data_IF_029215276200
#
_entry.id   IF_029215276200
#
_cell.length_a   1.000
_cell.length_b   1.000
_cell.length_c   1.000
_cell.angle_alpha   90.00
_cell.angle_beta   90.00
_cell.angle_gamma   90.00
#
_symmetry.space_group_name_H-M   'P 1'
#
loop_
_entity.id
_entity.type
_entity.pdbx_description
1 polymer ?
#
# COMPACT_ATOMS: atom_id res chain seq x y z
N UNK A 1 -1.54 22.83 -18.46
CA UNK A 1 -0.84 23.29 -17.43
C UNK A 1 -0.04 21.95 -16.79
N UNK A 2 1.57 22.69 -16.46
CA UNK A 2 2.37 21.63 -16.39
C UNK A 2 2.81 21.56 -14.35
N UNK A 3 2.07 21.88 -13.83
CA UNK A 3 2.49 22.29 -12.31
C UNK A 3 1.75 20.68 -11.51
N UNK A 4 2.66 19.49 -11.96
CA UNK A 4 2.31 18.18 -11.43
C UNK A 4 3.09 17.90 -10.12
N UNK A 5 2.86 17.62 -9.59
CA UNK A 5 3.74 17.12 -8.03
C UNK A 5 3.60 15.81 -7.58
N UNK A 6 2.80 15.01 -8.14
CA UNK A 6 2.88 13.73 -7.86
C UNK A 6 2.17 12.94 -8.89
N UNK A 7 2.72 11.31 -9.21
CA UNK A 7 1.91 11.02 -10.31
C UNK A 7 1.96 9.59 -9.55
N UNK A 8 0.54 8.17 -10.08
CA UNK A 8 0.51 7.28 -9.30
C UNK A 8 0.20 6.78 -10.35
N UNK A 9 0.56 5.42 -11.54
CA UNK A 9 0.11 4.38 -12.14
C UNK A 9 -0.46 3.28 -11.48
N UNK A 10 -1.58 2.78 -11.79
CA UNK A 10 -2.37 1.53 -11.47
C UNK A 10 -2.65 0.39 -13.25
N UNK A 11 -3.16 -0.31 -13.30
CA UNK A 11 -3.26 -1.25 -14.27
C UNK A 11 -3.95 -0.45 -15.40
N UNK A 12 -5.39 -0.18 -15.14
CA UNK A 12 -5.86 0.74 -16.14
C UNK A 12 -6.10 2.21 -15.64
N UNK A 13 -5.07 2.77 -14.83
CA UNK A 13 -5.77 4.50 -14.56
C UNK A 13 -4.29 4.71 -14.05
N UNK A 14 -4.11 6.06 -14.56
CA UNK A 14 -2.98 7.06 -13.81
C UNK A 14 -4.04 8.05 -13.13
N UNK A 15 -2.83 8.55 -11.97
CA UNK A 15 -3.06 9.34 -11.13
C UNK A 15 -2.36 10.87 -11.17
N UNK A 16 -2.89 11.42 -11.09
CA UNK A 16 -1.92 12.69 -10.92
C UNK A 16 -2.18 14.21 -9.81
N UNK A 17 -1.23 14.63 -9.39
CA UNK A 17 -1.62 15.28 -8.17
C UNK A 17 -0.97 17.17 -8.71
N UNK A 18 -1.52 17.72 -8.94
CA UNK A 18 -1.34 19.43 -9.01
C UNK A 18 -0.91 19.74 -8.15
N UNK A 19 -0.08 20.90 -8.24
CA UNK A 19 0.62 21.82 -6.99
C UNK A 19 -0.39 22.65 -6.09
N UNK A 20 -1.62 22.69 -6.79
CA UNK A 20 -2.66 23.64 -6.55
C UNK A 20 -3.38 22.09 -5.23
N UNK A 21 -3.41 21.06 -5.44
CA UNK A 21 -3.33 20.22 -4.52
C UNK A 21 -4.91 19.30 -5.43
N UNK A 22 -5.10 19.65 -6.35
CA UNK A 22 -5.82 18.65 -7.08
C UNK A 22 -5.89 17.57 -7.59
N UNK A 23 -6.52 16.60 -7.89
CA UNK A 23 -6.77 15.12 -8.06
C UNK A 23 -6.97 15.06 -9.30
N UNK A 24 -6.24 14.19 -9.93
CA UNK A 24 -6.76 13.82 -11.52
C UNK A 24 -6.31 12.61 -11.58
N UNK A 25 -7.61 12.15 -12.84
CA UNK A 25 -6.88 10.85 -13.33
C UNK A 25 -7.04 10.61 -15.29
N UNK A 26 -6.78 9.81 -15.38
CA UNK A 26 -6.66 9.38 -17.01
C UNK A 26 -6.66 7.99 -17.32
N UNK A 27 -6.99 7.29 -18.09
CA UNK A 27 -6.59 5.48 -18.10
C UNK A 27 -8.31 5.08 -18.69
N UNK A 28 -8.32 3.87 -18.86
CA UNK A 28 -9.41 3.04 -18.85
C UNK A 28 -10.58 2.98 -17.85
N UNK A 29 -10.05 3.37 -16.51
CA UNK A 29 -11.05 2.98 -15.73
C UNK A 29 -11.50 4.81 -14.86
N UNK A 30 -10.53 5.59 -15.17
CA UNK A 30 -10.56 6.74 -15.22
C UNK A 30 -12.32 7.45 -15.26
N UNK A 31 -13.05 7.55 -15.62
CA UNK A 31 -14.45 7.67 -15.88
C UNK A 31 -15.48 7.24 -14.38
N UNK A 32 -14.96 6.08 -13.77
CA UNK A 32 -14.91 5.47 -12.45
C UNK A 32 -15.33 6.84 -11.09
N UNK A 33 -14.16 7.64 -11.61
CA UNK A 33 -13.88 8.54 -10.62
C UNK A 33 -13.78 9.68 -10.73
N UNK A 34 -14.06 10.30 -12.26
CA UNK A 34 -13.62 12.02 -12.38
C UNK A 34 -15.15 11.96 -12.98
N UNK A 35 -16.25 11.22 -13.40
CA UNK A 35 -17.54 11.31 -13.96
C UNK A 35 -17.24 11.58 -15.43
N UNK A 36 -16.40 11.99 -16.01
CA UNK A 36 -16.48 12.38 -17.75
C UNK A 36 -16.00 11.35 -18.40
N UNK A 37 -16.63 11.15 -19.35
CA UNK A 37 -15.89 10.32 -20.46
C UNK A 37 -15.92 11.02 -21.27
N UNK A 38 -14.27 10.38 -21.96
CA UNK A 38 -13.36 10.71 -22.68
C UNK A 38 -12.71 9.78 -23.28
N UNK A 39 -11.51 10.70 -24.51
CA UNK A 39 -10.39 9.28 -24.71
C UNK A 39 -9.58 9.16 -23.00
N UNK A 40 -9.08 8.23 -22.92
CA UNK A 40 -8.07 7.13 -21.91
C UNK A 40 -6.68 8.24 -21.75
N UNK A 41 -6.95 8.88 -23.07
CA UNK A 41 -5.74 9.67 -22.80
C UNK A 41 -5.61 11.19 -22.12
N UNK A 42 -6.92 11.49 -21.91
CA UNK A 42 -7.23 12.71 -21.01
C UNK A 42 -7.26 12.93 -19.68
N UNK A 43 -6.57 13.68 -19.35
CA UNK A 43 -6.49 13.53 -17.56
C UNK A 43 -7.60 14.49 -17.41
N UNK A 44 -8.72 13.82 -16.33
CA UNK A 44 -10.28 14.54 -16.17
C UNK A 44 -10.07 15.08 -14.38
N UNK A 45 -10.03 15.29 -13.70
CA UNK A 45 -10.50 15.99 -12.36
C UNK A 45 -11.47 15.04 -11.40
N UNK A 46 -10.84 14.18 -10.32
CA UNK A 46 -11.07 14.08 -9.02
C UNK A 46 -11.87 14.52 -8.65
N UNK A 47 -13.28 14.65 -8.42
CA UNK A 47 -13.87 15.26 -7.28
C UNK A 47 -13.97 16.91 -7.28
N UNK A 48 -13.79 17.65 -6.10
CA UNK A 48 -13.33 18.91 -6.10
C UNK A 48 -12.58 19.57 -4.97
N UNK A 49 -11.84 18.25 -4.27
CA UNK A 49 -11.08 18.70 -3.02
C UNK A 49 -9.53 18.84 -3.40
N UNK A 50 -8.97 20.23 -2.90
CA UNK A 50 -7.71 20.50 -2.93
C UNK A 50 -6.59 20.75 -2.22
N UNK A 51 -7.07 19.66 -1.25
CA UNK A 51 -5.57 19.24 -0.36
C UNK A 51 -4.98 17.78 -0.94
N UNK A 52 -4.99 17.51 -1.51
CA UNK A 52 -4.10 16.43 -2.54
C UNK A 52 -2.53 16.92 -2.26
N UNK A 53 -1.74 16.03 -1.59
CA UNK A 53 -0.46 16.20 -1.65
C UNK A 53 0.59 14.46 -2.01
N UNK A 54 -0.49 13.63 -2.29
CA UNK A 54 0.56 12.20 -2.67
C UNK A 54 -0.69 11.51 -3.00
N UNK A 55 0.47 10.42 -4.35
CA UNK A 55 -0.36 9.49 -4.52
C UNK A 55 0.15 8.14 -4.56
N UNK A 56 -0.49 6.76 -4.29
CA UNK A 56 0.60 5.54 -4.78
C UNK A 56 -0.67 4.70 -5.31
N UNK A 57 -0.38 4.02 -6.19
CA UNK A 57 -1.21 2.59 -6.44
C UNK A 57 -0.33 1.60 -6.00
N UNK A 58 -1.30 0.32 -5.71
CA UNK A 58 -0.91 -0.90 -5.25
C UNK A 58 -1.59 -1.54 -6.16
N UNK A 59 -0.68 -2.48 -7.27
CA UNK A 59 -0.70 -2.83 -8.94
C UNK A 59 -2.69 -4.40 -8.29
N UNK A 60 -2.32 -5.16 -7.29
CA UNK A 60 -3.08 -6.27 -7.56
C UNK A 60 -4.27 -6.22 -6.74
N UNK A 61 -4.36 -5.08 -6.12
CA UNK A 61 -5.63 -5.26 -4.61
C UNK A 61 -6.88 -4.01 -5.47
N UNK A 62 -6.53 -3.53 -6.57
CA UNK A 62 -7.12 -2.20 -7.12
C UNK A 62 -7.40 -1.47 -5.93
N UNK A 63 -6.04 -0.85 -5.29
CA UNK A 63 -6.22 -0.18 -4.05
C UNK A 63 -5.37 1.07 -4.38
N UNK A 64 -5.76 2.37 -4.67
CA UNK A 64 -4.90 3.65 -4.70
C UNK A 64 -4.85 4.42 -3.06
N UNK A 65 -4.12 4.91 -2.94
CA UNK A 65 -3.45 5.37 -2.09
C UNK A 65 -3.27 6.87 -1.69
N UNK A 66 -4.02 7.87 -1.38
CA UNK A 66 -3.53 9.46 -1.20
C UNK A 66 -3.18 9.63 0.06
N UNK A 67 -2.62 10.83 0.50
CA UNK A 67 -2.07 11.67 1.62
C UNK A 67 -2.49 13.02 0.92
N UNK A 68 -3.24 13.96 1.97
CA UNK A 68 -3.68 15.16 2.18
C UNK A 68 -2.45 16.02 2.62
N UNK A 69 -2.49 17.29 2.17
CA UNK A 69 -1.76 18.65 2.84
C UNK A 69 -1.81 18.48 4.40
N UNK A 70 -3.03 18.06 5.14
CA UNK A 70 -3.46 17.62 7.03
C UNK A 70 -2.83 16.47 7.35
N UNK A 71 -2.01 15.55 6.26
CA UNK A 71 -1.48 14.32 6.73
C UNK A 71 -2.59 13.03 7.06
N UNK A 72 -3.88 13.36 6.20
CA UNK A 72 -5.02 12.25 6.36
C UNK A 72 -4.77 11.45 4.86
N UNK A 73 -5.16 9.74 5.67
CA UNK A 73 -4.65 9.27 4.36
C UNK A 73 -5.94 8.40 4.03
N UNK A 74 -6.22 8.72 2.61
CA UNK A 74 -7.18 8.30 1.84
C UNK A 74 -7.20 7.07 0.95
N UNK A 75 -7.88 5.86 0.76
CA UNK A 75 -7.99 4.75 0.50
C UNK A 75 -8.94 5.13 -0.93
N UNK A 76 -8.79 4.76 -1.99
CA UNK A 76 -9.34 4.42 -2.78
C UNK A 76 -9.46 3.34 -3.68
N UNK A 77 -11.07 2.66 -3.96
CA UNK A 77 -11.01 1.18 -4.36
C UNK A 77 -11.46 1.40 -5.59
N UNK A 78 -10.34 0.59 -6.68
CA UNK A 78 -10.58 1.65 -8.38
C UNK A 78 -11.47 0.52 -8.69
N UNK A 79 -11.92 -0.23 -8.02
CA UNK A 79 -13.37 -1.51 -8.56
C UNK A 79 -14.44 -0.64 -8.15
N UNK A 80 -14.79 0.10 -7.21
CA UNK A 80 -15.82 0.59 -7.19
C UNK A 80 -15.82 2.40 -7.23
N UNK A 81 -14.89 2.73 -6.95
CA UNK A 81 -14.26 4.39 -7.11
C UNK A 81 -14.68 4.76 -5.37
N UNK A 82 -14.46 3.71 -5.06
CA UNK A 82 -14.87 4.33 -3.35
C UNK A 82 -13.80 4.95 -2.41
N UNK A 83 -13.87 5.92 -2.00
CA UNK A 83 -13.22 6.86 -1.67
C UNK A 83 -13.25 6.84 0.01
N UNK A 84 -12.79 6.12 0.71
CA UNK A 84 -12.75 6.26 2.54
C UNK A 84 -11.22 6.48 2.90
N UNK A 85 -11.73 7.68 4.42
CA UNK A 85 -10.67 7.50 5.07
C UNK A 85 -9.94 6.39 5.65
N UNK A 86 -8.36 6.49 5.52
CA UNK A 86 -7.85 4.99 6.54
C UNK A 86 -8.33 5.59 7.77
N UNK A 87 -8.45 4.47 8.73
CA UNK A 87 -8.93 4.22 10.04
C UNK A 87 -7.71 4.46 10.97
N UNK A 88 -7.01 5.64 10.94
CA UNK A 88 -5.88 5.51 11.89
C UNK A 88 -5.88 7.12 12.33
N UNK A 89 -5.45 7.43 13.32
CA UNK A 89 -6.06 8.36 14.41
C UNK A 89 -4.47 9.40 14.58
N UNK A 90 -3.60 8.69 13.84
CA UNK A 90 -2.20 9.08 13.63
C UNK A 90 -2.15 10.24 12.57
N UNK A 91 -1.18 11.21 12.96
CA UNK A 91 -1.12 12.29 12.28
C UNK A 91 0.48 12.29 12.17
N UNK A 92 1.12 12.83 10.42
CA UNK A 92 2.47 12.64 10.80
C UNK A 92 2.75 12.01 9.91
N UNK A 93 2.25 11.92 8.38
CA UNK A 93 2.73 10.93 7.75
C UNK A 93 3.85 11.47 6.67
N UNK A 94 5.13 10.97 6.43
CA UNK A 94 6.25 11.82 5.46
C UNK A 94 6.00 11.26 4.23
N UNK A 95 5.67 10.45 3.78
CA UNK A 95 5.82 8.81 2.46
C UNK A 95 4.40 7.88 2.64
N UNK A 96 4.41 7.63 1.35
CA UNK A 96 3.67 6.54 1.17
C UNK A 96 4.05 5.40 -0.11
N UNK A 97 3.79 4.26 0.45
CA UNK A 97 3.87 3.38 -1.24
C UNK A 97 3.05 2.18 -1.46
N UNK A 98 2.94 2.15 -2.71
CA UNK A 98 2.12 0.84 -3.03
C UNK A 98 3.26 -0.05 -3.42
N UNK A 99 2.70 -1.36 -3.26
CA UNK A 99 3.26 -2.38 -4.11
C UNK A 99 2.62 -3.65 -4.96
N UNK A 100 3.59 -4.25 -5.67
CA UNK A 100 3.00 -5.22 -6.70
C UNK A 100 1.36 -5.79 -6.18
N UNK A 101 2.04 -6.40 -5.16
CA UNK A 101 1.27 -7.81 -4.27
C UNK A 101 -0.11 -6.57 -3.49
N UNK A 102 -0.06 -5.25 -3.48
CA UNK A 102 -1.21 -5.15 -3.17
C UNK A 102 -1.34 -4.75 -1.59
N UNK A 103 0.02 -4.36 -1.27
CA UNK A 103 0.46 -4.17 0.13
C UNK A 103 -0.02 -2.27 0.32
N UNK A 104 0.02 -1.08 1.07
CA UNK A 104 0.21 -0.12 0.98
C UNK A 104 1.18 -0.37 1.80
N UNK A 105 1.98 0.78 2.15
CA UNK A 105 2.97 1.53 3.26
C UNK A 105 2.83 2.58 3.45
N UNK A 106 3.04 3.06 4.97
CA UNK A 106 2.84 4.46 5.06
C UNK A 106 4.03 4.73 5.84
N UNK A 107 5.30 5.71 6.06
CA UNK A 107 6.09 6.04 7.14
C UNK A 107 5.71 7.26 7.68
N UNK A 108 5.87 7.24 8.86
CA UNK A 108 5.80 8.29 9.99
C UNK A 108 7.08 9.52 10.42
N UNK A 109 6.86 10.62 10.57
CA UNK A 109 8.14 11.55 10.98
C UNK A 109 8.69 10.95 11.77
N UNK A 110 8.42 10.38 12.75
CA UNK A 110 9.01 9.30 13.96
C UNK A 110 9.62 8.13 13.22
N UNK A 111 9.90 7.42 12.40
CA UNK A 111 10.57 6.34 11.90
C UNK A 111 9.58 5.10 11.43
N UNK A 112 8.07 5.38 12.18
CA UNK A 112 7.36 3.81 12.24
C UNK A 112 7.05 3.95 10.84
N UNK A 113 6.93 2.09 10.75
CA UNK A 113 6.05 1.84 9.25
C UNK A 113 4.79 1.46 9.55
N UNK A 114 3.99 1.88 8.86
CA UNK A 114 2.81 0.77 8.92
C UNK A 114 2.39 0.51 7.34
N UNK A 115 1.31 -0.76 7.49
CA UNK A 115 1.05 -1.44 6.44
C UNK A 115 -0.12 -2.15 6.30
N UNK A 116 -0.71 -2.12 5.15
CA UNK A 116 -2.19 -2.82 4.81
C UNK A 116 -2.32 -3.39 3.33
N UNK A 117 -3.59 -4.05 3.19
CA UNK A 117 -3.68 -4.59 2.19
C UNK A 117 -3.54 -5.88 2.18
N UNK A 118 -2.44 -6.52 1.16
CA UNK A 118 -2.09 -8.10 0.86
C UNK A 118 -0.74 -8.08 1.51
N UNK A 119 -0.29 -8.44 2.34
CA UNK A 119 0.99 -8.33 2.62
C UNK A 119 1.23 -9.98 2.06
N UNK A 120 2.62 -9.57 1.81
CA UNK A 120 3.58 -11.18 1.95
C UNK A 120 3.38 -12.10 3.29
N UNK A 121 3.25 -13.22 3.43
CA UNK A 121 2.44 -13.99 4.46
C UNK A 121 3.22 -13.69 5.47
N UNK A 122 2.77 -13.22 7.07
CA UNK A 122 3.52 -13.64 7.93
C UNK A 122 3.54 -15.23 7.97
N UNK A 123 4.96 -15.07 8.43
CA UNK A 123 5.43 -16.42 9.16
C UNK A 123 4.42 -16.76 10.42
N UNK A 124 3.47 -17.68 10.34
CA UNK A 124 2.33 -17.49 11.64
C UNK A 124 3.14 -18.24 12.36
N UNK A 125 2.88 -18.10 13.78
CA UNK A 125 3.64 -19.30 14.87
C UNK A 125 4.27 -20.58 14.48
N UNK A 126 3.15 -21.14 13.70
CA UNK A 126 3.46 -22.40 13.11
C UNK A 126 4.28 -22.46 12.17
N UNK A 127 4.79 -21.60 11.83
CA UNK A 127 5.70 -21.07 10.86
C UNK A 127 7.43 -21.30 11.24
N UNK A 128 7.44 -20.79 12.85
CA UNK A 128 8.54 -20.51 13.17
C UNK A 128 8.98 -21.92 13.82
N UNK A 129 8.11 -22.68 13.98
CA UNK A 129 7.75 -23.74 14.97
C UNK A 129 8.36 -24.95 13.67
N UNK A 130 7.79 -24.92 12.78
CA UNK A 130 7.68 -25.74 11.10
C UNK A 130 9.55 -26.02 10.66
N UNK A 131 10.39 -24.25 10.59
CA UNK A 131 11.08 -23.74 10.44
C UNK A 131 12.30 -24.89 11.76
N UNK A 132 11.88 -24.48 12.63
CA UNK A 132 12.63 -25.21 13.87
C UNK A 132 12.79 -26.84 12.97
N UNK A 133 11.52 -27.32 12.85
CA UNK A 133 11.55 -28.96 12.47
C UNK A 133 12.44 -28.65 11.11
N UNK A 134 12.18 -28.22 10.31
CA UNK A 134 13.15 -28.00 9.11
C UNK A 134 14.21 -28.05 9.56
N UNK A 135 15.12 -27.74 10.44
CA UNK A 135 16.38 -26.87 10.98
C UNK A 135 16.57 -28.43 10.72
N UNK A 136 16.18 -29.12 12.40
CA UNK A 136 16.51 -30.29 12.94
C UNK A 136 16.29 -31.59 11.95
N UNK A 137 15.28 -31.65 10.79
CA UNK A 137 15.02 -32.44 9.74
C UNK A 137 16.66 -32.31 8.78
N UNK A 138 16.78 -31.50 8.59
CA UNK A 138 17.98 -31.17 7.94
C UNK A 138 19.08 -31.62 8.12
N UNK A 139 19.50 -31.41 9.81
CA UNK A 139 20.79 -32.12 10.15
C UNK A 139 20.77 -33.85 9.92
N UNK A 140 19.99 -34.41 9.95
CA UNK A 140 19.58 -36.01 9.61
C UNK A 140 19.32 -35.87 8.14
N UNK A 141 20.09 -34.73 6.70
CA UNK A 141 19.81 -35.08 5.49
C UNK A 141 18.50 -34.94 4.94
N UNK A 142 17.37 -34.67 5.78
CA UNK A 142 16.20 -34.30 5.22
C UNK A 142 15.85 -33.34 4.83
N UNK A 143 15.40 -32.54 4.05
CA UNK A 143 14.56 -31.39 3.18
C UNK A 143 13.83 -31.32 3.03
N UNK A 144 13.22 -30.51 3.61
CA UNK A 144 11.20 -30.50 3.44
C UNK A 144 10.87 -29.26 2.88
N UNK A 145 9.84 -29.37 2.20
CA UNK A 145 9.37 -28.27 1.27
C UNK A 145 8.37 -27.78 2.28
N UNK A 146 7.85 -27.46 2.66
CA UNK A 146 6.42 -26.48 3.27
C UNK A 146 6.00 -25.74 2.02
N UNK A 147 4.83 -25.60 1.91
CA UNK A 147 4.06 -25.28 0.92
C UNK A 147 4.17 -23.37 1.48
N UNK A 148 4.36 -22.85 0.20
CA UNK A 148 4.27 -21.20 -0.34
C UNK A 148 3.09 -20.56 1.31
N UNK A 149 4.11 -19.75 2.16
CA UNK A 149 3.00 -18.93 2.99
C UNK A 149 1.46 -18.89 2.17
N UNK A 150 0.41 -18.91 2.51
CA UNK A 150 -0.51 -17.73 2.18
C UNK A 150 -0.75 -16.42 2.75
N UNK A 151 -0.37 -15.71 1.48
CA UNK A 151 -0.82 -14.26 1.65
C UNK A 151 -1.81 -13.85 3.05
N UNK A 152 -1.12 -13.00 3.87
CA UNK A 152 -2.38 -12.42 4.81
C UNK A 152 -2.35 -11.30 4.22
N UNK A 153 -4.18 -10.84 4.29
CA UNK A 153 -4.77 -9.59 3.66
C UNK A 153 -4.97 -8.97 5.27
N UNK A 154 -4.42 -7.59 5.55
CA UNK A 154 -4.94 -6.90 6.45
C UNK A 154 -5.73 -5.58 6.17
N UNK A 155 -6.95 -5.87 6.39
CA UNK A 155 -7.79 -4.76 5.83
C UNK A 155 -7.84 -3.40 6.80
N UNK A 156 -7.20 -3.57 7.74
CA UNK A 156 -7.15 -2.52 8.91
C UNK A 156 -5.12 -2.08 9.42
N UNK A 157 -4.97 -0.94 8.89
CA UNK A 157 -3.41 -0.82 9.01
C UNK A 157 -2.85 -1.63 10.52
N UNK A 158 -1.57 -1.86 10.51
CA UNK A 158 -0.80 -2.03 12.01
C UNK A 158 0.57 -1.58 12.01
N UNK A 159 0.88 -1.37 12.82
CA UNK A 159 2.56 -1.28 12.88
C UNK A 159 3.89 -2.17 12.70
N UNK A 160 4.53 -1.90 11.65
CA UNK A 160 5.36 -2.75 11.56
C UNK A 160 7.04 -2.48 12.64
N UNK A 161 6.95 -3.69 13.93
CA UNK A 161 7.78 -3.58 14.57
C UNK A 161 9.41 -3.83 14.28
N UNK A 162 10.12 -2.90 14.48
CA UNK A 162 11.67 -3.51 14.00
C UNK A 162 11.98 -4.93 14.79
N UNK A 163 12.70 -5.42 14.64
CA UNK A 163 13.56 -6.92 15.50
C UNK A 163 14.41 -6.32 15.19
N UNK A 164 15.50 -5.86 16.69
CA UNK A 164 16.52 -5.42 16.45
C UNK A 164 16.78 -6.92 16.70
N UNK A 165 18.19 -7.01 15.86
CA UNK A 165 18.82 -8.25 15.43
C UNK A 165 19.72 -8.18 17.06
N UNK A 166 19.06 -9.00 18.22
CA UNK A 166 19.63 -9.10 19.13
C UNK A 166 20.49 -10.84 18.90
N UNK A 167 21.90 -10.90 19.20
CA UNK A 167 22.90 -11.17 19.45
C UNK A 167 22.16 -12.59 19.38
N UNK A 168 22.95 -13.18 18.77
CA UNK A 168 23.57 -14.68 18.48
C UNK A 168 23.91 -15.03 19.88
N UNK A 169 23.98 -15.49 20.45
CA UNK A 169 24.80 -15.42 21.97
C UNK A 169 24.02 -15.73 22.94
N UNK A 170 24.17 -17.12 24.01
CA UNK A 170 23.87 -17.43 25.25
C UNK A 170 22.51 -17.13 25.88
N UNK A 171 21.78 -18.15 25.72
CA UNK A 171 22.28 -19.38 26.79
C UNK A 171 21.64 -20.54 26.21
#
# INVERSE_FOLDING_TARGET
ETNWVDVAAGCLVLFAVNSDGSLWACGEDAPRFTGVRGSPATLARVGTDTEWEKCCCCGSLNLAVFMKKDHSLWNLKLKTGELRPVPLSRKNWVAIAGGAGGAAVALTRDGEVWTWGLMLGEHTPEFRSLEFVSRLLGRVGLKVQWGTPQPITRATPWQLHNLDPTTSGSD
#
